data_IF_897479167843
#
_entry.id   IF_897479167843
#
_cell.length_a   1.000
_cell.length_b   1.000
_cell.length_c   1.000
_cell.angle_alpha   90.00
_cell.angle_beta   90.00
_cell.angle_gamma   90.00
#
_symmetry.space_group_name_H-M   'P 1'
#
loop_
_entity.id
_entity.type
_entity.pdbx_description
1 polymer ?
#
# COMPACT_ATOMS: atom_id res chain seq x y z
N UNK A 1 8.53 12.30 0.35
CA UNK A 1 8.37 10.98 -0.18
C UNK A 1 7.41 10.88 -1.46
N UNK A 2 7.82 10.01 -2.16
CA UNK A 2 7.29 9.69 -3.74
C UNK A 2 5.88 9.13 -3.40
N UNK A 3 5.28 8.36 -4.52
CA UNK A 3 4.44 8.07 -4.92
C UNK A 3 4.64 6.60 -4.84
N UNK A 4 5.79 6.13 -5.53
CA UNK A 4 6.18 4.40 -5.36
C UNK A 4 6.56 4.29 -3.52
N UNK A 5 6.63 4.96 -3.04
CA UNK A 5 7.65 5.19 -1.47
C UNK A 5 5.64 4.43 -0.45
N UNK A 6 5.16 4.98 -0.94
CA UNK A 6 3.50 5.38 -0.68
C UNK A 6 3.11 4.45 -0.90
N UNK A 7 2.86 3.64 -1.97
CA UNK A 7 2.65 2.42 -2.65
C UNK A 7 3.32 1.18 -1.90
N UNK A 8 4.48 1.54 -1.75
CA UNK A 8 5.57 -0.10 -0.91
C UNK A 8 5.15 0.26 0.30
N UNK A 9 5.09 1.32 0.75
CA UNK A 9 4.75 1.38 2.30
C UNK A 9 3.23 0.72 2.93
N UNK A 10 2.12 1.36 2.01
CA UNK A 10 0.57 0.90 1.93
C UNK A 10 0.89 -1.23 1.68
N UNK A 11 1.63 -1.70 0.70
CA UNK A 11 1.89 -3.38 0.40
C UNK A 11 2.02 -3.54 1.77
N UNK A 12 3.69 -3.03 2.19
CA UNK A 12 4.34 -3.30 3.49
C UNK A 12 3.08 -3.50 4.42
N UNK A 13 2.24 -2.55 4.77
CA UNK A 13 1.38 -2.89 5.86
C UNK A 13 -0.07 -3.34 5.79
N UNK A 14 0.13 -4.34 4.54
CA UNK A 14 -1.25 -5.10 4.40
C UNK A 14 -1.04 -6.74 5.16
N UNK A 15 0.10 -6.33 5.79
CA UNK A 15 0.91 -8.25 6.02
C UNK A 15 1.75 -8.01 7.21
N UNK A 16 2.21 -9.00 8.20
CA UNK A 16 2.82 -8.45 8.92
C UNK A 16 4.79 -9.48 8.49
N UNK A 17 4.49 -9.74 7.46
CA UNK A 17 5.96 -9.78 6.73
C UNK A 17 5.91 -9.95 5.28
N UNK A 18 6.18 -8.91 4.78
CA UNK A 18 6.05 -9.11 3.03
C UNK A 18 7.20 -9.43 2.19
N UNK A 19 7.94 -10.30 1.34
CA UNK A 19 8.82 -10.73 0.80
C UNK A 19 8.84 -9.25 -0.16
N UNK A 20 10.29 -9.02 -1.01
CA UNK A 20 10.16 -7.96 -1.95
C UNK A 20 9.98 -8.52 -3.09
N UNK A 21 9.71 -9.49 -3.12
CA UNK A 21 9.25 -9.87 -4.65
C UNK A 21 7.80 -9.80 -4.55
N UNK A 22 6.86 -10.02 -3.67
CA UNK A 22 5.47 -9.25 -3.68
C UNK A 22 5.39 -7.73 -3.73
N UNK A 23 6.25 -7.52 -3.20
CA UNK A 23 5.94 -5.74 -3.51
C UNK A 23 6.62 -5.19 -4.76
N UNK A 24 7.45 -6.16 -5.40
CA UNK A 24 7.71 -5.89 -6.89
C UNK A 24 6.81 -6.14 -7.98
N UNK A 25 6.17 -7.24 -7.45
CA UNK A 25 5.07 -7.37 -7.87
C UNK A 25 3.50 -6.81 -8.13
N UNK A 26 3.40 -6.34 -6.49
CA UNK A 26 2.44 -5.05 -6.70
C UNK A 26 2.62 -3.53 -7.13
N UNK A 27 3.47 -3.78 -7.06
CA UNK A 27 4.10 -2.38 -7.80
C UNK A 27 4.25 -2.08 -9.47
N UNK A 28 4.10 -3.59 -10.22
CA UNK A 28 4.60 -3.35 -11.50
C UNK A 28 5.88 -3.19 -11.66
N UNK A 29 6.89 -3.58 -10.87
CA UNK A 29 8.15 -2.78 -11.09
C UNK A 29 9.29 -3.99 -11.29
N UNK A 30 10.33 -4.19 -11.33
CA UNK A 30 11.63 -4.91 -11.75
C UNK A 30 11.59 -5.34 -10.52
N UNK A 31 12.53 -6.36 -9.56
CA UNK A 31 12.86 -6.60 -8.52
C UNK A 31 13.79 -5.46 -8.02
N UNK A 32 14.90 -5.55 -8.90
CA UNK A 32 15.80 -4.62 -8.39
C UNK A 32 15.54 -3.53 -8.18
N UNK A 33 14.61 -2.70 -8.98
CA UNK A 33 13.60 -1.30 -8.24
C UNK A 33 13.66 -1.11 -7.34
N UNK A 34 12.63 -2.37 -6.51
CA UNK A 34 11.87 -2.56 -5.80
C UNK A 34 12.35 -2.89 -4.56
N UNK A 35 13.56 -3.49 -4.82
CA UNK A 35 14.48 -3.27 -3.43
C UNK A 35 15.30 -2.12 -2.97
N UNK A 36 15.65 -1.21 -4.29
CA UNK A 36 15.92 0.14 -4.11
C UNK A 36 14.91 0.82 -3.34
N UNK A 37 13.88 0.75 -3.73
CA UNK A 37 12.74 1.13 -2.82
C UNK A 37 12.37 0.72 -1.65
N UNK A 38 12.70 -0.30 -1.24
CA UNK A 38 12.44 -0.72 0.09
C UNK A 38 13.53 -0.41 1.07
N UNK A 39 14.96 -0.41 0.46
CA UNK A 39 15.94 0.13 0.63
C UNK A 39 16.07 1.82 1.20
N UNK A 40 15.49 2.09 0.29
CA UNK A 40 15.34 3.51 0.94
C UNK A 40 13.86 4.22 2.27
N UNK A 41 13.34 2.99 2.17
CA UNK A 41 12.09 3.22 3.20
C UNK A 41 13.08 2.45 4.61
N UNK A 42 13.53 1.47 4.54
CA UNK A 42 14.20 1.19 5.78
C UNK A 42 15.26 2.43 6.20
N UNK A 43 16.06 3.06 5.39
CA UNK A 43 17.55 3.79 5.92
C UNK A 43 16.25 5.14 6.40
N UNK A 44 14.91 5.56 5.77
CA UNK A 44 14.05 6.42 6.68
C UNK A 44 13.92 5.87 7.93
N UNK A 45 13.96 4.88 8.48
CA UNK A 45 13.66 4.09 9.93
C UNK A 45 12.25 3.89 9.93
N UNK A 46 11.38 3.72 8.28
CA UNK A 46 10.14 3.59 8.40
C UNK A 46 9.87 1.67 7.92
N UNK A 47 10.27 1.11 7.61
CA UNK A 47 10.48 -0.32 7.88
C UNK A 47 11.58 -1.17 8.00
N UNK A 48 11.73 -2.56 8.55
CA UNK A 48 12.78 -3.51 8.78
C UNK A 48 13.14 -4.06 7.70
N UNK A 49 14.16 -4.63 7.45
CA UNK A 49 14.54 -5.97 6.85
C UNK A 49 15.11 -7.07 7.35
N UNK A 50 14.38 -8.44 7.37
CA UNK A 50 14.87 -9.71 8.19
C UNK A 50 15.07 -10.73 6.65
N UNK A 51 16.04 -11.30 6.88
CA UNK A 51 16.01 -12.73 6.29
C UNK A 51 14.65 -13.82 6.60
N UNK A 52 14.00 -14.34 5.56
CA UNK A 52 12.99 -15.53 5.70
C UNK A 52 14.01 -16.45 6.75
N UNK A 53 13.85 -16.70 7.59
CA UNK A 53 14.17 -18.32 8.73
C UNK A 53 14.13 -19.64 7.50
N UNK A 54 13.05 -19.62 7.15
CA UNK A 54 12.98 -21.38 6.25
C UNK A 54 13.87 -20.74 4.37
N UNK A 55 13.68 -19.83 4.15
CA UNK A 55 15.02 -19.37 2.72
C UNK A 55 15.59 -18.10 2.74
N UNK A 56 17.25 -17.91 3.85
CA UNK A 56 17.71 -16.75 3.46
C UNK A 56 17.88 -16.19 1.97
N UNK A 57 17.39 -16.22 1.02
CA UNK A 57 17.34 -15.91 -0.18
C UNK A 57 16.12 -14.86 -0.47
N UNK A 58 15.11 -15.54 0.09
CA UNK A 58 14.05 -14.57 0.70
C UNK A 58 13.95 -13.32 1.53
N UNK A 59 14.02 -12.34 1.48
CA UNK A 59 14.15 -11.19 2.45
C UNK A 59 12.73 -10.57 2.54
N UNK A 60 12.48 -10.52 3.99
CA UNK A 60 11.15 -10.39 4.48
C UNK A 60 11.50 -8.80 4.98
N UNK A 61 10.33 -8.07 4.85
CA UNK A 61 10.48 -6.61 5.13
C UNK A 61 8.11 -5.98 6.24
N UNK A 62 9.03 -5.66 6.75
CA UNK A 62 8.09 -5.00 8.41
C UNK A 62 8.04 -3.66 8.95
N UNK A 63 6.89 -2.81 8.78
CA UNK A 63 6.92 -1.74 9.03
C UNK A 63 7.33 -1.82 10.38
N UNK A 64 7.99 -0.67 10.61
CA UNK A 64 8.70 -0.22 12.29
C UNK A 64 7.46 0.34 12.80
N UNK A 65 7.39 1.06 14.03
CA UNK A 65 6.15 1.58 14.78
C UNK A 65 5.98 2.74 14.08
N UNK A 66 7.12 3.54 13.51
CA UNK A 66 7.01 4.49 13.01
C UNK A 66 6.81 4.51 11.47
N UNK A 67 6.99 3.66 11.10
CA UNK A 67 5.83 3.17 9.75
C UNK A 67 4.62 3.03 9.28
N UNK A 68 4.03 2.65 10.57
CA UNK A 68 2.80 2.28 11.05
C UNK A 68 2.37 3.44 11.20
N UNK A 69 2.54 4.21 12.25
CA UNK A 69 2.17 5.77 12.36
C UNK A 69 2.65 6.55 11.17
N UNK A 70 3.14 6.37 10.26
CA UNK A 70 2.91 7.42 9.03
C UNK A 70 2.01 6.70 8.13
N UNK A 71 1.53 5.24 8.20
CA UNK A 71 0.68 4.86 7.02
C UNK A 71 -0.93 4.96 7.85
N UNK A 72 -1.02 5.16 8.83
CA UNK A 72 -1.89 5.91 9.38
C UNK A 72 -2.48 7.43 9.23
N UNK A 73 -1.57 7.93 9.42
CA UNK A 73 -1.50 9.57 8.98
C UNK A 73 -1.78 9.61 7.86
N UNK A 74 -1.41 9.27 6.68
CA UNK A 74 -1.78 9.01 5.19
C UNK A 74 -3.15 8.65 5.08
N UNK A 75 -3.62 7.37 5.48
CA UNK A 75 -4.80 7.17 5.23
C UNK A 75 -5.60 7.93 5.47
N UNK A 76 -5.59 8.27 7.39
CA UNK A 76 -6.29 9.34 8.29
C UNK A 76 -6.81 10.82 6.94
N UNK A 77 -5.48 11.32 6.40
CA UNK A 77 -5.41 12.33 5.12
C UNK A 77 -6.28 12.05 4.01
N UNK A 78 -6.18 11.07 3.13
CA UNK A 78 -6.88 10.56 2.41
C UNK A 78 -8.45 10.46 2.67
N UNK A 79 -8.57 9.66 4.03
CA UNK A 79 -10.54 9.58 4.55
C UNK A 79 -10.76 11.04 4.61
N UNK A 80 -10.19 12.07 5.43
CA UNK A 80 -10.52 13.36 5.49
C UNK A 80 -10.98 14.11 4.00
N UNK A 81 -10.44 13.61 3.04
CA UNK A 81 -10.51 14.57 2.05
C UNK A 81 -11.59 13.84 1.11
N UNK A 82 -11.35 12.04 0.68
CA UNK A 82 -12.74 12.09 0.25
C UNK A 82 -13.87 12.03 1.11
N UNK A 83 -14.36 12.37 2.35
CA UNK A 83 -15.51 12.51 3.33
C UNK A 83 -15.50 14.25 2.70
N UNK A 84 -14.79 15.20 2.52
CA UNK A 84 -15.27 16.56 2.30
C UNK A 84 -15.62 16.50 0.51
N UNK A 85 -15.51 15.83 -0.35
CA UNK A 85 -15.48 15.45 -1.42
C UNK A 85 -17.31 14.90 -1.32
N UNK A 86 -17.16 13.47 -0.51
CA UNK A 86 -18.41 13.16 -0.77
C UNK A 86 -19.76 13.76 0.03
N UNK A 87 -19.00 14.34 0.70
CA UNK A 87 -20.58 15.29 1.72
C UNK A 87 -20.99 16.62 0.79
N UNK A 88 -20.07 16.93 -0.34
CA UNK A 88 -20.92 17.53 -1.16
C UNK A 88 -21.87 17.23 -2.36
N UNK A 89 -21.68 15.71 -2.33
CA UNK A 89 -23.11 14.95 -3.46
C UNK A 89 -24.20 14.78 -2.29
N UNK A 90 -25.11 14.74 -3.20
CA UNK A 90 -26.62 14.35 -3.26
C UNK A 90 -26.92 12.76 -3.00
N UNK A 91 -27.89 12.73 -2.02
CA UNK A 91 -27.86 10.74 -1.81
C UNK A 91 -27.96 10.61 -3.35
N UNK A 92 -28.42 11.02 -4.42
CA UNK A 92 -28.63 10.39 -5.42
C UNK A 92 -27.37 9.67 -6.47
N UNK A 93 -26.91 11.04 -6.23
CA UNK A 93 -25.18 11.18 -7.08
C UNK A 93 -24.29 10.03 -5.59
N UNK A 94 -24.30 9.93 -5.06
CA UNK A 94 -23.88 9.21 -3.87
C UNK A 94 -24.33 7.64 -4.06
N UNK A 95 -25.82 7.52 -4.24
CA UNK A 95 -25.88 5.92 -5.07
C UNK A 95 -25.39 5.69 -6.04
N UNK A 96 -25.44 6.74 -7.16
CA UNK A 96 -25.23 6.80 -8.74
C UNK A 96 -23.62 5.84 -8.21
N UNK A 97 -22.51 6.41 -7.73
CA UNK A 97 -21.37 6.77 -7.61
C UNK A 97 -21.03 5.37 -6.59
N UNK A 98 -21.58 4.65 -5.62
CA UNK A 98 -21.92 3.58 -4.80
C UNK A 98 -21.89 2.40 -6.27
N UNK A 99 -22.70 2.97 -6.66
CA UNK A 99 -22.89 1.05 -7.64
C UNK A 99 -21.77 1.55 -9.29
N UNK A 100 -21.24 2.54 -9.73
CA UNK A 100 -20.45 2.82 -10.30
C UNK A 100 -19.33 1.63 -9.62
N UNK A 101 -18.70 2.36 -8.30
CA UNK A 101 -17.54 1.62 -7.71
C UNK A 101 -17.71 -0.04 -7.38
N UNK A 102 -19.18 -0.14 -7.09
CA UNK A 102 -19.12 -1.53 -6.92
C UNK A 102 -18.97 -2.61 -8.09
N UNK A 103 -19.61 -1.64 -9.14
CA UNK A 103 -19.37 -2.88 -10.55
C UNK A 103 -17.66 -2.98 -10.96
N UNK A 104 -16.69 -1.56 -10.66
CA UNK A 104 -15.53 -2.08 -11.07
C UNK A 104 -14.94 -2.88 -9.89
N UNK A 105 -15.30 -2.73 -9.04
CA UNK A 105 -14.76 -3.74 -7.52
C UNK A 105 -15.15 -5.14 -7.91
N UNK A 106 -16.09 -5.48 -8.57
CA UNK A 106 -16.37 -6.79 -9.21
C UNK A 106 -15.86 -6.70 -10.47
N UNK A 107 -15.04 -6.01 -10.92
CA UNK A 107 -14.00 -6.50 -11.99
C UNK A 107 -12.73 -6.80 -12.04
N UNK A 108 -12.22 -6.21 -10.48
CA UNK A 108 -11.32 -6.15 -10.17
C UNK A 108 -10.58 -7.14 -9.55
N UNK A 109 -11.55 -8.05 -8.97
CA UNK A 109 -11.63 -9.09 -8.03
C UNK A 109 -11.83 -10.70 -8.86
N UNK A 110 -11.41 -9.94 -10.21
CA UNK A 110 -11.41 -11.22 -11.41
C UNK A 110 -10.19 -11.62 -11.27
N UNK A 111 -9.53 -12.80 -11.05
CA UNK A 111 -8.29 -13.46 -11.89
C UNK A 111 -8.28 -13.00 -13.68
N UNK A 112 -7.23 -11.60 -14.03
CA UNK A 112 -6.65 -11.88 -15.29
C UNK A 112 -6.14 -13.53 -15.86
#
# INVERSE_FOLDING_TARGET
MTMAQIKALFTISQGDAVPVSRIAEYLGVGQPTASHLVDKIVRSGLASRTENPDDRRVKLVRLTSAGQDLVRRLYQGGEQQYRLWLSGLTSDELKSLLAGLTALARQAELPN
#
